data_IF_129877899454
#
_entry.id   IF_129877899454
#
_cell.length_a   1.000
_cell.length_b   1.000
_cell.length_c   1.000
_cell.angle_alpha   90.00
_cell.angle_beta   90.00
_cell.angle_gamma   90.00
#
_symmetry.space_group_name_H-M   'P 1'
#
loop_
_entity.id
_entity.type
_entity.pdbx_description
1 polymer ?
#
# COMPACT_ATOMS: atom_id res chain seq x y z
N UNK A 1 -23.24 42.95 52.72
CA UNK A 1 -23.16 41.85 51.85
C UNK A 1 -22.39 41.81 50.23
N UNK A 2 -21.27 41.65 50.63
CA UNK A 2 -20.23 41.51 49.42
C UNK A 2 -20.15 40.13 49.02
N UNK A 3 -20.63 39.93 47.84
CA UNK A 3 -20.59 38.39 47.10
C UNK A 3 -19.05 38.49 46.29
N UNK A 4 -18.24 37.63 47.03
CA UNK A 4 -16.55 36.86 46.29
C UNK A 4 -17.02 35.79 45.10
N UNK A 5 -16.70 36.50 44.23
CA UNK A 5 -16.46 35.48 43.20
C UNK A 5 -15.39 35.07 43.40
N UNK A 6 -15.30 33.46 42.94
CA UNK A 6 -14.20 32.68 42.80
C UNK A 6 -13.67 32.08 41.91
N UNK A 7 -12.97 32.65 41.29
CA UNK A 7 -12.23 32.39 40.01
C UNK A 7 -11.80 30.67 39.86
N UNK A 8 -11.68 29.86 39.31
CA UNK A 8 -11.36 28.70 39.26
C UNK A 8 -10.68 29.21 37.85
N UNK A 9 -9.24 28.92 38.32
CA UNK A 9 -8.39 28.78 37.43
C UNK A 9 -7.47 27.51 37.07
N UNK A 10 -8.95 26.76 35.69
CA UNK A 10 -8.35 25.92 34.83
C UNK A 10 -6.52 25.25 34.54
N UNK A 11 -5.92 25.02 35.19
CA UNK A 11 -4.91 24.63 34.51
C UNK A 11 -4.90 23.47 33.72
N UNK A 12 -4.88 23.92 32.62
CA UNK A 12 -4.84 23.09 31.62
C UNK A 12 -3.29 22.19 31.31
N UNK A 13 -3.03 21.28 31.73
CA UNK A 13 -2.05 20.55 31.53
C UNK A 13 -2.06 19.58 30.40
N UNK A 14 -1.64 20.64 29.46
CA UNK A 14 -0.68 20.14 27.44
C UNK A 14 0.34 18.90 28.28
N UNK A 15 -0.23 17.81 28.55
CA UNK A 15 0.89 16.49 28.42
C UNK A 15 1.01 16.63 26.80
N UNK A 16 2.14 17.36 26.56
CA UNK A 16 3.01 17.02 25.23
C UNK A 16 3.59 15.72 25.35
N UNK A 17 2.54 14.51 24.84
CA UNK A 17 2.95 13.70 24.56
C UNK A 17 4.39 13.50 23.41
N UNK A 18 5.54 13.26 24.27
CA UNK A 18 6.63 13.39 23.72
C UNK A 18 6.82 12.27 23.31
N UNK A 19 6.07 11.99 21.50
CA UNK A 19 6.26 10.34 20.58
C UNK A 19 7.57 9.69 20.79
N UNK A 20 7.47 8.94 21.87
CA UNK A 20 8.96 7.80 21.65
C UNK A 20 8.67 7.89 20.22
N UNK A 21 10.13 8.48 20.00
CA UNK A 21 10.47 8.11 17.88
C UNK A 21 11.17 7.11 18.46
N UNK A 22 10.14 6.24 17.14
CA UNK A 22 10.82 4.51 17.18
C UNK A 22 11.94 4.81 16.10
N UNK A 23 13.30 4.52 16.52
CA UNK A 23 14.57 4.44 16.00
C UNK A 23 14.35 3.97 14.28
N UNK A 24 13.71 3.26 13.99
CA UNK A 24 13.59 2.52 12.50
C UNK A 24 12.52 3.46 11.55
N UNK A 25 12.04 4.62 12.50
CA UNK A 25 11.15 5.32 11.38
C UNK A 25 12.20 6.40 10.38
N UNK A 26 13.48 6.30 10.88
CA UNK A 26 14.65 7.23 9.98
C UNK A 26 14.94 6.41 8.80
N UNK A 27 14.61 5.16 8.67
CA UNK A 27 14.78 4.26 7.82
C UNK A 27 13.53 4.50 6.90
N UNK A 28 12.21 4.99 7.21
CA UNK A 28 11.25 4.78 5.90
C UNK A 28 9.74 4.16 7.35
N UNK A 29 8.62 4.22 7.01
CA UNK A 29 7.20 4.32 7.77
C UNK A 29 6.35 3.44 6.37
N UNK A 30 5.53 2.05 6.56
CA UNK A 30 5.21 1.58 6.16
C UNK A 30 3.86 1.62 6.98
N UNK A 31 2.25 2.15 6.57
CA UNK A 31 1.09 1.86 7.28
C UNK A 31 0.66 0.83 6.66
N UNK A 32 0.31 -0.36 7.51
CA UNK A 32 -0.70 -1.42 7.22
C UNK A 32 -2.10 -1.13 7.39
N UNK A 33 -3.23 -1.25 6.20
CA UNK A 33 -4.16 -1.02 6.96
C UNK A 33 -5.17 -2.27 6.46
N UNK A 34 -5.93 -3.11 7.49
CA UNK A 34 -6.21 -3.95 7.35
C UNK A 34 -7.90 -3.86 6.36
N UNK A 35 -8.62 -4.82 6.82
CA UNK A 35 -10.01 -4.84 5.75
C UNK A 35 -10.97 -4.30 6.67
N UNK A 36 -12.29 -4.15 5.99
CA UNK A 36 -13.40 -3.93 7.08
C UNK A 36 -13.15 -4.62 8.39
N UNK A 37 -13.64 -4.12 9.65
CA UNK A 37 -13.67 -4.71 10.71
C UNK A 37 -12.41 -4.30 11.75
N UNK A 38 -11.26 -4.71 10.81
CA UNK A 38 -10.08 -4.58 11.67
C UNK A 38 -9.50 -5.77 12.39
N UNK A 39 -10.15 -6.90 11.73
CA UNK A 39 -9.99 -8.07 12.23
C UNK A 39 -8.52 -8.77 12.62
N UNK A 40 -7.28 -8.19 11.71
CA UNK A 40 -6.15 -8.26 11.70
C UNK A 40 -5.23 -9.45 10.91
N UNK A 41 -5.81 -9.76 10.05
CA UNK A 41 -5.48 -10.21 8.99
C UNK A 41 -4.59 -10.40 8.28
N UNK A 42 -3.78 -9.74 8.24
CA UNK A 42 -2.32 -9.02 8.14
C UNK A 42 -1.81 -8.28 8.95
N UNK A 43 -2.16 -7.86 10.19
CA UNK A 43 -1.27 -7.25 11.55
C UNK A 43 -0.07 -7.96 11.92
N UNK A 44 0.07 -9.58 11.91
CA UNK A 44 1.26 -9.72 12.19
C UNK A 44 2.34 -10.02 10.81
N UNK A 45 1.48 -11.22 9.69
CA UNK A 45 2.33 -11.00 8.66
C UNK A 45 2.84 -10.09 7.82
N UNK A 46 2.28 -9.20 7.46
CA UNK A 46 2.84 -7.90 6.88
C UNK A 46 4.24 -7.54 7.36
N UNK A 47 4.07 -6.84 8.79
CA UNK A 47 5.25 -6.37 9.55
C UNK A 47 6.52 -7.49 9.57
N UNK A 48 6.11 -8.65 9.81
CA UNK A 48 7.22 -9.75 9.96
C UNK A 48 8.03 -10.20 8.42
N UNK A 49 6.73 -10.37 7.64
CA UNK A 49 7.46 -10.34 6.10
C UNK A 49 8.15 -9.69 5.66
N UNK A 50 7.79 -8.31 5.84
CA UNK A 50 8.89 -7.13 5.15
C UNK A 50 10.08 -7.03 6.26
N UNK A 51 9.93 -7.25 7.41
CA UNK A 51 11.31 -7.64 8.36
C UNK A 51 12.39 -8.51 7.93
N UNK A 52 11.26 -9.94 7.31
CA UNK A 52 12.42 -10.79 6.76
C UNK A 52 12.99 -10.72 5.60
N UNK A 53 12.45 -9.74 4.56
CA UNK A 53 12.39 -8.90 3.31
C UNK A 53 13.97 -8.25 3.46
N UNK A 54 13.97 -7.69 4.58
CA UNK A 54 15.26 -6.84 5.12
C UNK A 54 15.03 -5.38 5.15
N UNK A 55 13.54 -5.19 4.85
CA UNK A 55 13.12 -3.85 6.01
C UNK A 55 13.04 -3.17 6.46
N UNK A 56 13.98 -2.11 6.79
CA UNK A 56 14.78 -1.25 7.96
C UNK A 56 13.60 -0.42 9.03
N UNK A 57 13.01 0.00 8.20
CA UNK A 57 11.81 1.06 8.43
C UNK A 57 10.50 0.52 9.46
N UNK A 58 10.15 1.09 9.82
CA UNK A 58 9.09 0.97 10.80
C UNK A 58 7.90 0.47 9.81
N UNK A 59 7.31 -0.28 10.38
CA UNK A 59 5.72 -1.10 9.83
C UNK A 59 4.85 -0.98 11.02
N UNK A 60 3.60 -0.04 10.80
CA UNK A 60 2.50 0.21 11.60
C UNK A 60 1.46 -0.45 11.22
N UNK A 61 0.63 -0.89 12.31
CA UNK A 61 -0.59 -1.27 11.95
C UNK A 61 -1.66 -0.07 12.28
N UNK A 62 -2.06 0.26 11.55
CA UNK A 62 -2.89 1.20 11.58
C UNK A 62 -4.50 1.10 11.33
N UNK A 63 -5.10 0.86 12.75
CA UNK A 63 -6.45 0.55 13.03
C UNK A 63 -7.31 1.92 12.38
N UNK A 64 -8.44 1.92 11.42
CA UNK A 64 -9.12 2.64 11.11
C UNK A 64 -10.84 2.21 11.08
N UNK A 65 -10.84 1.12 11.46
CA UNK A 65 -12.05 0.66 11.75
C UNK A 65 -12.72 0.94 13.16
N UNK A 66 -13.88 2.10 13.04
CA UNK A 66 -14.63 2.06 14.86
C UNK A 66 -15.39 1.59 14.83
N UNK A 67 -16.66 0.74 13.88
CA UNK A 67 -17.19 -0.62 14.27
C UNK A 67 -17.03 -1.99 14.64
N UNK A 68 -16.42 -2.39 13.95
CA UNK A 68 -15.67 -3.75 14.18
C UNK A 68 -15.86 -4.84 13.36
N UNK A 69 -17.61 -3.77 12.37
CA UNK A 69 -18.06 -5.01 11.61
C UNK A 69 -17.91 -4.33 10.33
N UNK A 70 -17.73 -5.94 9.87
CA UNK A 70 -17.65 -5.40 8.22
C UNK A 70 -18.50 -4.97 7.33
N UNK A 71 -19.77 -4.67 7.37
CA UNK A 71 -20.95 -4.73 6.71
C UNK A 71 -20.81 -2.81 6.65
N UNK A 72 -20.64 -2.36 8.49
CA UNK A 72 -20.97 -1.06 8.37
C UNK A 72 -19.95 0.05 8.12
N UNK A 73 -18.24 -0.88 8.17
CA UNK A 73 -17.12 -0.31 7.58
C UNK A 73 -17.46 -0.02 6.07
N UNK A 74 -17.74 -1.10 5.68
CA UNK A 74 -17.77 -0.77 4.08
C UNK A 74 -19.12 0.23 3.61
N UNK A 75 -20.09 0.56 4.47
CA UNK A 75 -21.12 1.09 4.09
C UNK A 75 -21.00 2.46 4.69
N UNK A 76 -21.01 2.71 5.50
CA UNK A 76 -20.33 4.34 6.72
C UNK A 76 -19.13 4.95 6.15
N UNK A 77 -18.95 5.15 4.99
CA UNK A 77 -17.98 5.78 3.81
C UNK A 77 -17.54 6.96 4.88
N UNK A 78 -18.39 8.15 5.67
CA UNK A 78 -18.08 9.17 5.94
C UNK A 78 -16.98 8.93 7.30
N UNK A 79 -17.10 7.85 8.50
CA UNK A 79 -16.34 7.10 8.71
C UNK A 79 -15.00 6.93 8.15
N UNK A 80 -15.22 6.31 7.32
CA UNK A 80 -13.73 6.00 6.75
C UNK A 80 -13.10 6.84 6.52
N UNK A 81 -13.50 7.44 5.60
CA UNK A 81 -12.99 8.88 4.88
C UNK A 81 -12.39 9.85 6.09
N UNK A 82 -13.18 10.05 7.30
CA UNK A 82 -12.54 10.18 8.25
C UNK A 82 -11.22 9.78 8.58
N UNK A 83 -11.03 8.87 9.01
CA UNK A 83 -9.98 7.90 9.05
C UNK A 83 -8.74 8.17 8.02
N UNK A 84 -9.01 7.91 6.88
CA UNK A 84 -8.26 8.47 5.96
C UNK A 84 -7.52 9.86 5.54
N UNK A 85 -8.66 10.99 6.21
CA UNK A 85 -7.97 12.15 6.61
C UNK A 85 -6.94 12.17 7.76
N UNK A 86 -6.91 11.64 8.97
CA UNK A 86 -6.79 11.01 10.13
C UNK A 86 -5.13 10.64 9.90
N UNK A 87 -4.93 9.42 8.95
CA UNK A 87 -4.03 9.17 8.57
C UNK A 87 -3.17 9.91 7.71
N UNK A 88 -3.73 10.66 6.54
CA UNK A 88 -2.92 11.42 6.12
C UNK A 88 -2.33 12.88 6.30
N UNK A 89 -2.85 13.30 7.84
CA UNK A 89 -2.09 14.10 8.82
C UNK A 89 -0.82 13.51 9.58
N UNK A 90 -1.11 12.23 9.80
CA UNK A 90 -0.04 11.37 10.47
C UNK A 90 1.32 10.98 9.27
N UNK A 91 0.59 10.76 8.49
CA UNK A 91 1.93 11.31 7.04
C UNK A 91 2.34 12.35 7.21
N UNK A 92 1.64 13.48 6.91
CA UNK A 92 2.10 14.44 6.70
C UNK A 92 3.48 14.86 8.25
N UNK A 93 2.74 14.90 8.90
CA UNK A 93 3.81 15.24 10.56
C UNK A 93 5.10 14.06 10.08
N UNK A 94 4.81 12.66 9.73
CA UNK A 94 5.94 12.18 10.21
C UNK A 94 7.26 12.30 8.97
N UNK A 95 6.49 12.69 7.26
CA UNK A 95 7.24 13.11 6.27
C UNK A 95 7.99 14.50 6.81
N UNK A 96 7.60 15.71 7.50
CA UNK A 96 8.00 16.64 8.24
C UNK A 96 8.96 16.59 9.31
N UNK A 97 8.83 15.26 9.96
CA UNK A 97 10.45 15.27 10.95
C UNK A 97 11.61 13.95 10.29
N UNK A 98 10.92 13.39 8.99
CA UNK A 98 11.67 12.56 8.48
C UNK A 98 11.59 13.22 6.78
N UNK A 99 12.33 13.96 6.42
CA UNK A 99 11.98 14.84 5.41
C UNK A 99 12.50 13.64 4.11
N UNK A 100 13.88 12.93 4.64
CA UNK A 100 14.59 11.84 3.70
C UNK A 100 14.04 10.74 3.62
N UNK A 101 13.35 10.24 4.63
CA UNK A 101 12.47 9.12 4.66
C UNK A 101 11.48 8.75 3.29
N UNK A 102 11.12 7.29 3.41
CA UNK A 102 9.99 6.96 2.58
C UNK A 102 8.92 6.95 3.55
N UNK A 103 7.47 7.05 3.14
CA UNK A 103 6.49 6.47 3.31
C UNK A 103 5.46 5.66 2.50
N UNK A 104 5.23 4.61 2.75
CA UNK A 104 4.62 3.34 2.06
C UNK A 104 3.24 3.01 2.68
N UNK A 105 2.66 2.55 2.14
CA UNK A 105 1.22 2.36 2.35
C UNK A 105 0.97 0.84 2.26
N UNK A 106 0.46 -0.34 2.68
CA UNK A 106 0.01 -1.22 2.13
C UNK A 106 -1.03 -1.16 3.25
N UNK A 107 -2.04 -1.86 2.11
CA UNK A 107 -3.90 -1.62 2.41
C UNK A 107 -4.54 -3.42 2.03
N UNK A 108 -5.93 -3.32 2.69
CA UNK A 108 -6.46 -4.87 2.19
C UNK A 108 -7.60 -4.60 2.22
N UNK A 109 -8.19 -4.97 1.27
CA UNK A 109 -10.00 -4.49 0.77
C UNK A 109 -10.11 -3.20 0.80
N UNK A 110 -11.45 -3.02 1.99
CA UNK A 110 -11.38 -1.77 2.63
C UNK A 110 -11.12 -1.26 2.69
N UNK A 111 -9.59 -1.51 3.65
CA UNK A 111 -8.53 -0.28 3.89
C UNK A 111 -7.80 0.67 2.87
N UNK A 112 -8.22 -0.47 1.84
CA UNK A 112 -7.63 0.42 0.52
C UNK A 112 -8.02 1.90 -0.20
N UNK A 113 -9.68 1.95 0.23
CA UNK A 113 -10.13 3.22 0.39
C UNK A 113 -9.62 3.83 1.47
N UNK A 114 -9.38 4.07 2.10
CA UNK A 114 -9.06 4.49 3.52
C UNK A 114 -7.73 4.88 3.38
N UNK A 115 -6.51 4.24 2.86
CA UNK A 115 -5.27 4.73 2.01
C UNK A 115 -5.69 5.49 1.29
N UNK A 116 -6.36 5.13 -0.14
CA UNK A 116 -6.32 6.13 -0.55
C UNK A 116 -6.40 7.43 -0.89
N UNK A 117 -7.71 7.61 0.37
CA UNK A 117 -8.29 9.25 1.24
C UNK A 117 -7.24 9.78 1.98
N UNK A 118 -6.05 8.97 2.57
CA UNK A 118 -5.25 9.47 3.34
C UNK A 118 -3.91 10.20 2.17
N UNK A 119 -3.71 9.35 1.35
CA UNK A 119 -2.93 9.70 -0.05
C UNK A 119 -3.07 11.43 -0.37
N UNK A 120 -4.96 11.31 -0.52
CA UNK A 120 -4.92 12.91 -1.08
C UNK A 120 -5.66 13.49 0.31
N UNK A 121 -5.12 13.32 1.33
CA UNK A 121 -5.11 14.63 2.22
C UNK A 121 -4.27 14.94 2.75
N UNK A 122 -2.49 14.00 2.13
CA UNK A 122 -1.12 14.42 2.44
C UNK A 122 -0.98 16.19 1.87
N UNK A 123 -0.45 17.24 2.92
CA UNK A 123 0.15 18.03 2.39
C UNK A 123 0.94 18.43 1.51
N UNK A 124 0.72 18.65 0.42
CA UNK A 124 2.04 19.41 -0.34
C UNK A 124 3.08 20.05 0.56
N UNK A 125 4.56 19.64 0.68
CA UNK A 125 4.95 19.34 -0.52
C UNK A 125 5.37 17.75 -0.18
N UNK A 126 4.71 17.43 0.59
CA UNK A 126 4.97 15.71 1.31
C UNK A 126 4.29 14.64 0.32
N UNK A 127 4.80 13.97 -0.19
CA UNK A 127 4.09 12.90 -1.06
C UNK A 127 4.77 11.29 -0.51
N UNK A 128 3.64 10.32 -0.41
CA UNK A 128 3.77 8.76 -0.72
C UNK A 128 4.76 8.45 -1.40
N UNK A 129 5.58 7.53 -1.22
CA UNK A 129 6.37 6.62 -2.30
C UNK A 129 5.33 6.04 -2.67
N UNK A 130 5.33 4.42 -2.06
CA UNK A 130 4.48 3.74 -3.07
C UNK A 130 3.29 3.11 -2.18
N UNK A 131 2.16 2.54 -2.86
CA UNK A 131 0.54 2.12 -2.25
C UNK A 131 0.47 0.68 -2.71
N UNK A 132 0.45 -0.15 -2.20
CA UNK A 132 -0.13 -1.20 -2.62
C UNK A 132 -1.50 -1.87 -1.80
N UNK A 133 -2.15 -1.91 -3.30
CA UNK A 133 -3.95 -2.48 -3.02
C UNK A 133 -3.83 -3.98 -3.02
N UNK A 134 -4.26 -4.79 -2.06
CA UNK A 134 -4.53 -6.10 -2.04
C UNK A 134 -5.99 -6.22 -1.81
N UNK A 135 -6.40 -6.91 -2.54
CA UNK A 135 -8.08 -7.42 -2.75
C UNK A 135 -8.71 -6.30 -2.77
N UNK A 136 -8.51 -5.08 -3.33
CA UNK A 136 -9.37 -3.95 -3.30
C UNK A 136 -10.58 -3.66 -3.33
N UNK A 137 -11.59 -3.12 -2.23
CA UNK A 137 -12.70 -3.23 -2.32
C UNK A 137 -13.39 -1.76 -3.10
N UNK A 138 -12.72 -1.05 -3.32
CA UNK A 138 -12.72 0.21 -4.38
C UNK A 138 -13.30 0.03 -5.81
N UNK A 139 -14.04 0.98 -5.86
CA UNK A 139 -14.22 0.61 -7.51
C UNK A 139 -12.80 0.77 -8.44
N UNK A 140 -13.12 -0.30 -9.38
CA UNK A 140 -12.34 -0.43 -10.56
C UNK A 140 -11.87 0.82 -11.39
N UNK A 141 -12.82 1.61 -11.08
CA UNK A 141 -13.44 3.34 -12.01
C UNK A 141 -13.13 4.38 -11.19
N UNK A 142 -12.55 4.13 -9.69
CA UNK A 142 -12.18 5.47 -8.78
C UNK A 142 -10.94 6.04 -9.34
N UNK A 143 -11.18 7.43 -9.60
CA UNK A 143 -10.11 8.77 -9.85
C UNK A 143 -8.99 8.59 -9.50
N UNK A 144 -7.88 8.32 -9.74
CA UNK A 144 -6.96 8.01 -8.76
C UNK A 144 -6.28 9.14 -9.13
N UNK A 145 -6.21 9.79 -9.96
CA UNK A 145 -5.31 11.52 -10.29
C UNK A 145 -5.12 12.12 -8.86
N UNK A 146 -6.35 12.66 -8.76
CA UNK A 146 -5.94 13.12 -7.07
C UNK A 146 -4.92 12.43 -6.13
N UNK A 147 -5.05 11.41 -5.80
CA UNK A 147 -4.00 10.61 -5.14
C UNK A 147 -2.56 10.36 -5.69
N UNK A 148 -2.65 10.57 -6.89
CA UNK A 148 -1.10 10.47 -7.55
C UNK A 148 -0.48 11.53 -7.44
N UNK A 149 -1.40 12.80 -7.17
CA UNK A 149 -0.57 14.33 -7.03
C UNK A 149 0.42 14.36 -6.00
N UNK A 150 0.08 13.09 -5.21
CA UNK A 150 0.41 13.47 -3.68
C UNK A 150 1.29 11.64 -3.35
N UNK A 151 1.90 11.23 -4.46
CA UNK A 151 2.62 10.19 -4.87
C UNK A 151 3.91 10.55 -5.67
N UNK A 152 5.06 9.98 -4.74
CA UNK A 152 6.46 9.94 -6.01
C UNK A 152 6.12 8.95 -6.71
N UNK A 153 6.35 7.57 -6.26
CA UNK A 153 6.11 5.97 -6.60
C UNK A 153 4.81 5.78 -7.03
N UNK A 154 4.78 4.45 -7.28
CA UNK A 154 3.71 3.77 -8.28
C UNK A 154 2.56 3.41 -7.01
N UNK A 155 1.41 3.19 -7.86
CA UNK A 155 0.40 2.15 -7.34
C UNK A 155 0.42 1.21 -7.48
N UNK A 156 0.30 0.08 -6.96
CA UNK A 156 0.37 -1.40 -7.15
C UNK A 156 -1.13 -2.02 -6.81
N UNK A 157 -1.63 -2.52 -7.76
CA UNK A 157 -3.36 -3.50 -7.82
C UNK A 157 -2.63 -5.11 -7.89
N UNK A 158 -2.68 -5.30 -6.33
CA UNK A 158 -2.90 -6.83 -6.31
C UNK A 158 -4.66 -7.16 -6.74
N UNK A 159 -4.65 -8.15 -7.74
CA UNK A 159 -6.31 -8.38 -7.99
C UNK A 159 -6.41 -9.90 -8.23
N UNK A 160 -7.69 -10.78 -7.91
CA UNK A 160 -7.96 -11.81 -8.48
C UNK A 160 -9.34 -11.64 -8.59
N UNK A 161 -9.28 -12.43 -9.75
CA UNK A 161 -11.11 -12.63 -10.47
C UNK A 161 -11.79 -13.48 -9.31
N UNK A 162 -10.95 -14.53 -8.93
CA UNK A 162 -11.49 -16.10 -8.18
C UNK A 162 -12.18 -15.28 -6.58
N UNK A 163 -11.80 -14.62 -6.25
CA UNK A 163 -11.70 -13.25 -4.89
C UNK A 163 -13.52 -13.79 -4.75
N UNK A 164 -13.86 -14.46 -3.26
CA UNK A 164 -15.23 -14.93 -3.38
C UNK A 164 -15.85 -13.42 -2.69
N UNK A 165 -14.81 -13.18 -1.75
CA UNK A 165 -15.42 -11.40 -1.06
C UNK A 165 -15.50 -10.50 -1.92
N UNK A 166 -15.12 -10.40 -2.90
CA UNK A 166 -15.37 -9.55 -3.71
C UNK A 166 -16.04 -9.64 -4.39
N UNK A 167 -16.68 -10.82 -5.45
CA UNK A 167 -17.26 -11.14 -6.79
C UNK A 167 -18.89 -11.21 -5.47
N UNK A 168 -18.95 -11.74 -4.13
CA UNK A 168 -20.41 -11.75 -3.27
C UNK A 168 -20.18 -10.67 -2.63
N UNK A 169 -20.32 -10.55 -1.17
CA UNK A 169 -20.41 -9.67 -0.45
C UNK A 169 -20.13 -7.96 -0.85
N UNK A 170 -19.20 -8.28 -1.32
CA UNK A 170 -18.65 -6.28 -1.98
C UNK A 170 -19.79 -6.22 -3.05
N UNK A 171 -19.90 -7.09 -3.96
CA UNK A 171 -20.69 -7.06 -4.95
C UNK A 171 -22.31 -6.32 -4.66
N UNK A 172 -22.67 -7.20 -3.42
CA UNK A 172 -24.28 -6.30 -3.22
C UNK A 172 -24.10 -5.75 -2.09
N UNK A 173 -23.18 -5.69 -1.29
CA UNK A 173 -23.47 -4.08 -0.55
C UNK A 173 -22.55 -2.44 -0.81
N UNK A 174 -22.03 -2.88 -2.61
CA UNK A 174 -20.80 -2.12 -3.34
C UNK A 174 -20.04 -1.82 -2.86
N UNK A 175 -19.27 -0.86 -3.45
CA UNK A 175 -17.68 -0.63 -2.82
C UNK A 175 -17.56 0.42 -1.66
N UNK A 176 -16.30 0.33 -1.56
CA UNK A 176 -15.85 1.28 -0.26
C UNK A 176 -16.09 2.64 -0.65
N UNK A 177 -16.05 2.97 -1.52
CA UNK A 177 -16.12 4.28 -1.97
C UNK A 177 -17.53 4.09 -2.99
N UNK A 178 -18.46 4.30 -2.93
CA UNK A 178 -19.84 3.79 -2.72
C UNK A 178 -20.81 3.47 -4.34
N UNK A 179 -20.35 2.54 -5.04
CA UNK A 179 -19.86 2.41 -6.29
C UNK A 179 -20.82 1.14 -6.31
N UNK A 180 -21.50 0.70 -7.33
CA UNK A 180 -22.33 -1.06 -7.37
C UNK A 180 -21.16 -1.35 -9.11
N UNK A 181 -20.00 -0.76 -9.21
CA UNK A 181 -19.10 -1.25 -10.11
C UNK A 181 -18.51 -2.06 -9.56
N UNK A 182 -17.82 -3.32 -10.53
CA UNK A 182 -16.48 -4.36 -10.12
C UNK A 182 -15.58 -3.67 -9.11
N UNK A 183 -15.30 -4.17 -8.19
CA UNK A 183 -14.19 -3.45 -7.61
C UNK A 183 -12.25 -3.82 -8.29
N UNK A 184 -11.63 -2.73 -7.73
CA UNK A 184 -10.56 -3.05 -8.73
C UNK A 184 -9.52 -4.27 -7.99
N UNK A 185 -9.87 -4.76 -6.70
CA UNK A 185 -9.56 -6.29 -6.19
C UNK A 185 -10.29 -7.46 -7.15
N UNK A 186 -11.04 -7.62 -7.99
CA UNK A 186 -11.68 -8.60 -8.98
C UNK A 186 -11.04 -8.06 -10.13
N UNK A 187 -10.62 -6.90 -10.46
CA UNK A 187 -10.22 -6.41 -12.51
C UNK A 187 -9.53 -5.90 -12.59
N UNK A 188 -8.34 -5.48 -11.38
CA UNK A 188 -7.79 -3.93 -11.54
C UNK A 188 -8.07 -2.94 -11.90
N UNK A 189 -7.59 -1.97 -12.02
CA UNK A 189 -7.82 -0.32 -11.81
C UNK A 189 -8.05 -0.07 -13.15
N UNK A 190 -9.41 0.67 -13.49
CA UNK A 190 -9.77 0.99 -15.10
C UNK A 190 -10.08 2.37 -15.37
N UNK A 191 -10.09 3.46 -13.58
CA UNK A 191 -10.57 4.61 -14.17
C UNK A 191 -9.03 5.74 -14.53
N UNK A 192 -9.62 7.18 -14.20
CA UNK A 192 -9.22 8.07 -14.30
C UNK A 192 -7.73 7.64 -13.90
N UNK A 193 -6.33 7.92 -14.31
CA UNK A 193 -5.18 7.94 -13.72
C UNK A 193 -4.23 6.24 -14.03
N UNK A 194 -5.03 5.72 -14.62
CA UNK A 194 -4.79 4.54 -15.32
C UNK A 194 -3.58 4.69 -16.94
N UNK A 195 -3.98 5.70 -17.44
CA UNK A 195 -2.71 6.59 -18.66
C UNK A 195 -1.32 7.10 -17.93
N UNK A 196 -1.48 7.17 -16.91
CA UNK A 196 0.28 7.88 -16.03
C UNK A 196 1.10 6.99 -16.05
N UNK A 197 1.24 5.49 -16.19
CA UNK A 197 2.19 4.90 -16.31
C UNK A 197 2.63 4.75 -14.48
N UNK A 198 2.13 5.19 -13.68
CA UNK A 198 2.57 5.33 -12.17
C UNK A 198 1.11 4.05 -11.44
N UNK A 199 0.13 3.44 -12.45
CA UNK A 199 -0.57 2.36 -11.67
C UNK A 199 -0.18 1.37 -12.40
N UNK A 200 -0.26 -0.21 -11.37
CA UNK A 200 -0.06 -1.37 -12.26
C UNK A 200 -0.43 -2.22 -11.59
N UNK A 201 -1.55 -3.15 -12.42
CA UNK A 201 -2.34 -3.94 -12.05
C UNK A 201 -1.76 -4.84 -12.34
N UNK A 202 -1.55 -6.10 -10.99
CA UNK A 202 -0.84 -7.07 -11.44
C UNK A 202 -1.95 -8.82 -10.57
N UNK A 203 -2.32 -8.92 -11.62
CA UNK A 203 -3.22 -10.28 -11.37
C UNK A 203 -2.57 -11.76 -11.37
N UNK A 204 -3.51 -12.00 -10.11
CA UNK A 204 -3.26 -13.27 -9.35
C UNK A 204 -2.50 -14.42 -10.51
N UNK A 205 -1.54 -15.20 -10.18
CA UNK A 205 -1.37 -16.25 -11.09
C UNK A 205 -0.66 -17.10 -10.33
N UNK A 206 -0.99 -18.14 -10.88
CA UNK A 206 -0.57 -19.74 -10.40
C UNK A 206 0.42 -20.02 -9.62
N UNK A 207 1.95 -19.21 -10.04
CA UNK A 207 2.97 -19.29 -9.01
C UNK A 207 2.89 -18.60 -7.26
N UNK A 208 1.40 -18.02 -7.51
CA UNK A 208 1.64 -17.09 -6.15
C UNK A 208 0.77 -18.37 -5.09
N UNK A 209 0.55 -19.29 -5.73
CA UNK A 209 -0.17 -20.18 -4.67
C UNK A 209 1.27 -21.10 -3.77
N UNK A 210 2.48 -21.25 -4.53
CA UNK A 210 3.96 -21.34 -3.37
C UNK A 210 4.28 -20.53 -2.37
N UNK A 211 3.60 -18.81 -2.58
CA UNK A 211 3.50 -18.11 -1.49
C UNK A 211 2.48 -17.43 -0.49
N UNK A 212 1.57 -18.91 -0.31
CA UNK A 212 0.36 -18.87 -0.19
C UNK A 212 -0.64 -17.65 -0.07
N UNK A 213 -0.83 -16.96 -1.63
CA UNK A 213 -1.92 -16.78 -1.93
C UNK A 213 -2.61 -17.21 -3.39
N UNK A 214 -3.58 -17.95 -2.49
CA UNK A 214 -4.18 -19.10 -3.75
C UNK A 214 -5.36 -18.32 -4.27
N UNK A 215 -5.27 -16.90 -4.56
CA UNK A 215 -6.53 -15.84 -5.27
C UNK A 215 -7.86 -15.66 -4.44
N UNK A 216 -7.83 -16.22 -3.41
CA UNK A 216 -8.59 -15.88 -2.13
C UNK A 216 -8.19 -14.01 -1.46
N UNK A 217 -8.91 -13.91 -0.68
CA UNK A 217 -9.62 -12.50 -0.10
C UNK A 217 -8.31 -11.90 0.98
N UNK A 218 -7.89 -13.05 1.69
CA UNK A 218 -6.96 -12.49 2.87
C UNK A 218 -5.46 -13.44 2.70
N UNK A 219 -5.66 -14.03 1.68
CA UNK A 219 -4.18 -14.89 1.71
C UNK A 219 -3.70 -14.03 0.67
N UNK A 220 -3.68 -13.18 0.60
CA UNK A 220 -2.43 -12.06 -0.35
C UNK A 220 -1.95 -11.30 0.93
N UNK A 221 -2.04 -11.39 1.83
CA UNK A 221 -1.56 -10.52 3.07
C UNK A 221 -0.17 -11.39 3.88
N UNK A 222 -0.25 -13.01 3.19
CA UNK A 222 0.45 -14.05 3.69
C UNK A 222 1.80 -13.45 3.58
N UNK A 223 2.35 -13.57 4.86
CA UNK A 223 4.36 -14.03 5.29
C UNK A 223 4.89 -13.73 4.31
N UNK A 224 4.79 -14.96 3.57
CA UNK A 224 5.30 -14.92 2.48
C UNK A 224 5.81 -14.51 1.41
N UNK A 225 4.19 -14.20 0.97
CA UNK A 225 3.99 -13.41 -0.26
C UNK A 225 4.31 -12.09 -0.09
N UNK A 226 4.04 -11.42 0.82
CA UNK A 226 4.67 -10.35 1.83
C UNK A 226 6.41 -10.25 1.28
N UNK A 227 7.23 -11.43 2.21
CA UNK A 227 8.50 -11.42 1.91
C UNK A 227 9.52 -11.39 0.71
N UNK A 228 8.76 -12.10 -0.37
CA UNK A 228 9.18 -12.41 -1.66
C UNK A 228 8.49 -11.60 -2.86
N UNK A 229 7.33 -11.17 -2.70
CA UNK A 229 6.58 -10.27 -3.85
C UNK A 229 6.48 -9.08 -3.45
N UNK A 230 5.85 -8.52 -2.49
CA UNK A 230 5.85 -7.12 -2.00
C UNK A 230 6.86 -6.06 -1.81
N UNK A 231 7.75 -7.14 -1.10
CA UNK A 231 8.85 -5.97 -0.70
C UNK A 231 9.57 -5.71 -1.89
N UNK A 232 9.39 -5.95 -2.97
CA UNK A 232 10.06 -5.32 -4.09
C UNK A 232 9.60 -4.16 -4.59
N UNK A 233 8.55 -3.59 -3.78
CA UNK A 233 7.81 -2.17 -3.90
C UNK A 233 8.31 -1.29 -2.77
N UNK A 234 8.80 -1.93 -1.60
CA UNK A 234 8.81 -1.56 -0.26
C UNK A 234 10.39 -1.44 0.44
N UNK A 235 11.13 -2.26 -0.50
CA UNK A 235 12.27 -2.33 0.62
C UNK A 235 12.89 -2.25 -0.73
N UNK A 236 14.23 -0.74 -0.55
CA UNK A 236 14.93 -0.38 -1.61
C UNK A 236 15.72 -1.87 -2.30
N UNK A 237 15.95 -2.19 -3.27
CA UNK A 237 16.97 -3.50 -3.79
C UNK A 237 18.11 -2.88 -3.50
N UNK A 238 19.23 -3.49 -2.50
CA UNK A 238 20.40 -2.69 -2.92
C UNK A 238 20.68 -2.57 -4.39
N UNK A 239 22.07 -1.82 -4.28
CA UNK A 239 22.35 -1.01 -5.51
C UNK A 239 22.16 -2.71 -6.35
N UNK A 240 21.66 -2.16 -7.90
CA UNK A 240 22.29 -3.36 -9.27
C UNK A 240 23.22 -3.89 -8.92
N UNK A 241 23.69 -5.05 -9.19
CA UNK A 241 24.70 -5.64 -8.80
C UNK A 241 25.66 -4.99 -10.69
N UNK A 242 26.78 -4.48 -10.40
CA UNK A 242 27.33 -4.45 -11.29
C UNK A 242 27.09 -5.54 -12.39
N UNK A 243 26.26 -4.93 -13.34
CA UNK A 243 26.28 -5.70 -14.76
C UNK A 243 27.32 -6.46 -14.80
N UNK A 244 27.77 -7.85 -14.82
CA UNK A 244 28.54 -8.55 -14.97
C UNK A 244 28.87 -8.26 -16.82
N UNK A 245 30.52 -7.98 -17.17
CA UNK A 245 30.51 -7.47 -18.25
C UNK A 245 30.13 -8.84 -19.21
N UNK A 246 29.63 -9.02 -20.30
CA UNK A 246 28.82 -9.88 -21.09
C UNK A 246 29.97 -10.69 -21.20
N UNK A 247 29.63 -11.72 -21.01
CA UNK A 247 30.85 -13.33 -21.04
C UNK A 247 30.79 -13.22 -22.49
N UNK A 248 31.63 -12.84 -23.33
CA UNK A 248 31.34 -13.39 -25.37
C UNK A 248 31.42 -14.67 -25.08
N UNK A 249 30.37 -15.16 -25.07
CA UNK A 249 30.18 -16.47 -25.75
C UNK A 249 31.17 -17.09 -26.68
N UNK A 250 32.17 -17.82 -26.22
CA UNK A 250 32.99 -18.58 -26.49
C UNK A 250 32.63 -19.17 -28.53
N UNK A 251 32.96 -18.49 -29.34
CA UNK A 251 32.44 -18.60 -30.71
C UNK A 251 32.57 -20.21 -30.80
N UNK A 252 31.18 -20.75 -31.57
CA UNK A 252 31.45 -22.41 -31.67
C UNK A 252 32.82 -22.77 -32.49
N UNK A 253 33.76 -23.89 -32.05
CA UNK A 253 34.38 -24.37 -32.96
C UNK A 253 33.98 -25.13 -33.99
N UNK A 254 32.50 -25.46 -34.25
CA UNK A 254 32.04 -26.05 -35.23
C UNK A 254 31.23 -25.11 -36.52
N UNK A 255 31.53 -24.02 -36.69
CA UNK A 255 31.34 -23.19 -37.56
C UNK A 255 32.16 -23.47 -39.05
N UNK A 256 31.63 -23.44 -40.03
CA UNK A 256 32.32 -23.83 -41.29
C UNK A 256 32.82 -22.57 -41.71
N UNK A 257 34.21 -22.31 -41.85
CA UNK A 257 35.13 -20.88 -42.50
C UNK A 257 34.09 -21.07 -44.10
N UNK A 258 33.66 -19.62 -44.47
CA UNK A 258 33.05 -19.15 -45.46
C UNK A 258 34.38 -18.85 -45.96
N UNK A 259 34.67 -19.97 -47.67
CA UNK A 259 36.05 -19.31 -48.56
C UNK A 259 35.56 -17.67 -49.01
N UNK A 260 36.26 -17.12 -49.01
CA UNK A 260 35.63 -15.76 -49.33
C UNK A 260 37.28 -15.74 -50.94
N UNK A 261 36.07 -16.73 -52.30
CA UNK A 261 37.46 -16.14 -53.14
C UNK A 261 37.60 -14.90 -54.11
N UNK A 262 38.24 -14.86 -53.75
CA UNK A 262 38.84 -13.70 -54.42
C UNK A 262 39.05 -13.49 -55.80
N UNK A 263 38.33 -13.05 -57.20
CA UNK A 263 38.00 -13.30 -58.92
C UNK A 263 38.80 -11.67 -59.07
N UNK A 264 39.86 -12.55 -59.56
CA UNK A 264 40.39 -11.37 -59.90
C UNK A 264 40.21 -10.67 -61.57
#
# INVERSE_FOLDING_TARGET
MKKRAMMIAGLGLLLASAGCNDPKERYGRTWYLDGAGNWGFGALDVPIGLEEAGYKGLVTNHRWSLTLNPALDQTLRFLAKGQGRGLGAEITAYLKRHPDAEANIIALSAGTGVGVWAIESVKPPYKVNNFILLGSSLSSRYDMRRALRHMKGKIYVYYAASDPVLAGPVRALGTIDGTFDDSAGLVGLRGPGIKSGRIVNIGWKPSYTRLGWTGGHTDCVNRRFVAVELKRWIVASPDPEPELPAVHAARDPSEPRSLQTTGS
#
